data_IF_321548887415
#
_entry.id   IF_321548887415
#
_cell.length_a   1.000
_cell.length_b   1.000
_cell.length_c   1.000
_cell.angle_alpha   90.00
_cell.angle_beta   90.00
_cell.angle_gamma   90.00
#
_symmetry.space_group_name_H-M   'P 1'
#
loop_
_entity.id
_entity.type
_entity.pdbx_description
1 polymer ?
#
# COMPACT_ATOMS: atom_id res chain seq x y z
N UNK A 1 11.02 -7.89 21.03
CA UNK A 1 11.23 -8.91 20.18
C UNK A 1 12.92 -9.54 20.30
N UNK A 2 12.60 -10.62 19.90
CA UNK A 2 14.48 -11.51 19.71
C UNK A 2 15.47 -10.71 18.65
N UNK A 3 16.60 -10.52 18.93
CA UNK A 3 17.65 -10.05 18.19
C UNK A 3 17.92 -10.63 16.94
N UNK A 4 17.48 -12.21 16.78
CA UNK A 4 17.56 -12.49 15.21
C UNK A 4 16.40 -12.40 14.96
N UNK A 5 15.00 -12.05 15.56
CA UNK A 5 13.93 -11.94 14.50
C UNK A 5 14.31 -10.62 13.87
N UNK A 6 15.02 -9.15 14.52
CA UNK A 6 15.42 -7.64 14.00
C UNK A 6 16.56 -7.82 13.10
N UNK A 7 17.66 -9.39 13.27
CA UNK A 7 18.48 -9.32 12.25
C UNK A 7 17.70 -9.85 10.73
N UNK A 8 17.20 -10.70 10.65
CA UNK A 8 15.81 -11.27 9.45
C UNK A 8 15.70 -10.42 8.61
N UNK A 9 14.92 -9.53 10.02
CA UNK A 9 13.80 -8.27 9.17
C UNK A 9 15.14 -7.30 8.54
N UNK A 10 15.51 -7.16 9.43
CA UNK A 10 17.18 -6.19 8.83
C UNK A 10 17.67 -6.89 7.43
N UNK A 11 17.73 -7.92 7.32
CA UNK A 11 18.55 -8.57 6.28
C UNK A 11 17.34 -8.43 5.36
N UNK A 12 15.98 -8.62 5.37
CA UNK A 12 14.93 -8.58 4.19
C UNK A 12 14.87 -7.23 3.71
N UNK A 13 14.78 -5.76 4.74
CA UNK A 13 14.79 -4.53 3.80
C UNK A 13 15.81 -4.38 3.51
N UNK A 14 16.89 -4.87 3.44
CA UNK A 14 17.97 -4.56 2.88
C UNK A 14 17.86 -5.12 1.78
N UNK A 15 17.53 -6.48 1.73
CA UNK A 15 17.31 -6.63 -0.14
C UNK A 15 16.10 -6.25 -0.86
N UNK A 16 14.84 -5.92 0.02
CA UNK A 16 14.20 -4.94 -0.42
C UNK A 16 14.70 -3.44 -1.13
N UNK A 17 15.72 -2.79 -0.42
CA UNK A 17 16.15 -1.88 -0.61
C UNK A 17 17.07 -1.87 -1.98
N UNK A 18 17.62 -2.91 -2.06
CA UNK A 18 18.44 -3.28 -3.45
C UNK A 18 17.63 -3.58 -4.23
N UNK A 19 16.52 -4.21 -4.41
CA UNK A 19 15.62 -4.72 -5.58
C UNK A 19 14.45 -3.45 -6.16
N UNK A 20 14.37 -2.29 -5.28
CA UNK A 20 14.09 -1.48 -5.58
C UNK A 20 15.16 0.11 -6.40
N UNK A 21 16.48 -0.14 -6.29
CA UNK A 21 17.53 0.55 -6.51
C UNK A 21 17.45 0.79 -8.25
N UNK A 22 17.53 1.50 -8.84
CA UNK A 22 17.80 0.94 -10.36
C UNK A 22 19.12 0.71 -10.86
N UNK A 23 19.13 -0.44 -11.27
CA UNK A 23 20.51 -0.68 -12.00
C UNK A 23 21.66 0.23 -11.95
N UNK A 24 22.83 0.01 -11.23
CA UNK A 24 23.73 1.22 -11.56
C UNK A 24 24.58 0.68 -12.99
N UNK A 25 24.65 2.06 -13.34
CA UNK A 25 25.47 1.83 -14.79
C UNK A 25 26.95 1.06 -14.84
N UNK A 26 27.09 0.63 -15.80
CA UNK A 26 28.50 -0.44 -15.60
C UNK A 26 29.98 0.14 -15.05
N UNK A 27 29.64 1.91 -14.88
CA UNK A 27 30.62 2.41 -14.40
C UNK A 27 30.53 2.65 -12.96
N UNK A 28 29.79 2.46 -12.05
CA UNK A 28 29.56 3.19 -10.90
C UNK A 28 29.96 1.75 -10.13
N UNK A 29 31.30 2.26 -9.21
CA UNK A 29 31.33 1.24 -8.16
C UNK A 29 30.33 0.86 -7.56
N UNK A 30 29.94 0.15 -6.41
CA UNK A 30 28.77 -0.19 -5.83
C UNK A 30 28.90 0.06 -4.14
N UNK A 31 30.08 0.53 -4.25
CA UNK A 31 30.23 1.01 -3.05
C UNK A 31 30.64 2.64 -3.18
N UNK A 32 30.55 3.45 -4.01
CA UNK A 32 30.40 5.40 -3.96
C UNK A 32 29.81 5.71 -2.86
N UNK A 33 30.02 7.04 -2.68
CA UNK A 33 29.26 7.43 -2.17
C UNK A 33 27.65 8.17 -2.56
N UNK A 34 27.91 8.06 -3.72
CA UNK A 34 26.20 8.12 -4.46
C UNK A 34 25.36 6.81 -3.72
N UNK A 35 26.10 5.44 -4.24
CA UNK A 35 25.70 4.47 -3.85
C UNK A 35 24.88 4.64 -2.61
N UNK A 36 25.78 4.88 -1.53
CA UNK A 36 25.01 5.06 -0.14
C UNK A 36 23.84 6.29 -0.02
N UNK A 37 24.12 6.80 -0.65
CA UNK A 37 22.85 8.08 -0.67
C UNK A 37 22.01 7.76 -0.88
N UNK A 38 21.87 7.30 -2.35
CA UNK A 38 20.99 6.45 -2.86
C UNK A 38 19.71 5.15 -1.82
N UNK A 39 20.82 4.59 -1.49
CA UNK A 39 20.24 3.97 -0.34
C UNK A 39 19.71 4.59 1.10
N UNK A 40 20.34 5.60 1.37
CA UNK A 40 19.44 6.45 2.46
C UNK A 40 17.91 7.03 1.60
N UNK A 41 18.19 7.49 0.77
CA UNK A 41 16.43 7.87 0.08
C UNK A 41 15.45 6.69 0.13
N UNK A 42 15.92 5.38 -0.60
CA UNK A 42 15.73 4.16 -0.67
C UNK A 42 14.85 4.27 0.88
N UNK A 43 15.61 3.82 1.79
CA UNK A 43 15.47 3.41 3.16
C UNK A 43 14.69 4.84 3.84
N UNK A 44 14.78 5.84 4.11
CA UNK A 44 13.56 7.13 3.65
C UNK A 44 12.06 6.98 3.04
N UNK A 45 12.09 6.14 1.80
CA UNK A 45 10.70 5.43 1.44
C UNK A 45 10.50 4.60 1.82
N UNK A 46 10.78 3.32 2.11
CA UNK A 46 10.39 2.08 3.37
C UNK A 46 9.92 2.90 4.13
N UNK A 47 10.80 3.13 5.36
CA UNK A 47 10.13 4.12 6.47
C UNK A 47 8.85 5.11 6.39
N UNK A 48 8.89 5.38 5.20
CA UNK A 48 7.54 7.05 5.17
C UNK A 48 5.96 5.28 4.86
N UNK A 49 6.44 4.58 4.16
CA UNK A 49 5.63 3.19 3.37
C UNK A 49 5.28 2.98 4.93
N UNK A 50 5.64 2.02 5.44
CA UNK A 50 5.87 1.35 6.50
C UNK A 50 4.99 2.11 7.49
N UNK A 51 5.23 3.74 7.68
CA UNK A 51 4.32 4.28 8.44
C UNK A 51 2.79 4.73 8.33
N UNK A 52 2.69 4.67 6.54
CA UNK A 52 1.30 4.90 6.38
C UNK A 52 0.61 3.59 6.87
N UNK A 53 1.02 2.22 6.18
CA UNK A 53 0.67 0.98 6.19
C UNK A 53 0.36 0.80 7.90
N UNK A 54 1.12 1.08 8.85
CA UNK A 54 0.80 1.18 10.13
C UNK A 54 -0.21 1.89 10.25
N UNK A 55 -0.20 2.80 9.98
CA UNK A 55 -1.41 4.13 10.47
C UNK A 55 -2.79 3.43 10.25
N UNK A 56 -2.93 2.42 9.00
CA UNK A 56 -4.15 2.10 8.00
C UNK A 56 -4.30 0.34 8.88
N UNK A 57 -3.16 0.14 9.55
CA UNK A 57 -3.78 -0.96 10.36
C UNK A 57 -4.19 -0.81 11.80
N UNK A 58 -3.65 0.07 12.30
CA UNK A 58 -4.42 0.61 13.56
C UNK A 58 -5.36 1.73 13.24
N UNK A 59 -5.44 2.09 12.19
CA UNK A 59 -7.59 2.55 11.98
C UNK A 59 -8.34 1.14 12.22
N UNK A 60 -8.07 0.35 10.69
CA UNK A 60 -8.38 -0.85 10.79
C UNK A 60 -8.77 -1.31 11.90
N UNK A 61 -7.69 -1.76 12.73
CA UNK A 61 -8.32 -2.23 14.38
C UNK A 61 -9.28 -1.52 15.44
N UNK A 62 -9.07 -0.12 15.25
CA UNK A 62 -10.25 0.55 15.77
C UNK A 62 -11.45 0.63 15.05
N UNK A 63 -11.59 0.44 13.59
CA UNK A 63 -12.49 0.05 13.38
C UNK A 63 -13.53 -1.19 13.70
N UNK A 64 -12.28 -2.04 13.88
CA UNK A 64 -12.74 -3.48 14.06
C UNK A 64 -13.28 -3.82 15.81
N UNK A 65 -13.30 -2.25 16.47
CA UNK A 65 -13.87 -2.58 17.63
C UNK A 65 -12.60 -2.93 18.91
N UNK A 66 -11.37 -2.87 18.30
CA UNK A 66 -9.77 -2.99 19.27
C UNK A 66 -9.68 -2.20 20.03
N UNK A 67 -9.29 -2.03 21.34
CA UNK A 67 -9.17 -0.95 22.30
C UNK A 67 -8.37 -0.41 21.67
N UNK A 68 -7.57 1.34 22.41
CA UNK A 68 -6.52 1.78 22.13
C UNK A 68 -5.19 0.93 23.49
N UNK A 69 -5.96 0.32 24.33
CA UNK A 69 -5.14 -0.23 25.39
C UNK A 69 -4.45 -1.37 24.74
N UNK A 70 -4.97 -1.81 23.71
CA UNK A 70 -4.64 -3.25 23.12
C UNK A 70 -3.96 -3.06 22.22
N UNK A 71 -4.46 -1.93 21.31
CA UNK A 71 -3.37 -1.51 20.47
C UNK A 71 -2.16 -0.79 20.83
N UNK A 72 -1.89 -0.23 22.00
CA UNK A 72 -0.99 0.38 22.64
C UNK A 72 -0.02 -0.98 23.17
N UNK A 73 -0.55 -1.92 23.61
CA UNK A 73 0.15 -3.24 24.11
C UNK A 73 0.60 -3.81 22.87
N UNK A 74 0.47 -4.22 21.75
CA UNK A 74 0.79 -4.12 20.31
C UNK A 74 1.94 -3.78 20.10
N UNK A 75 2.04 -2.05 20.01
CA UNK A 75 2.91 -1.36 19.75
C UNK A 75 4.13 -1.33 20.57
N UNK A 76 4.22 -1.83 21.75
CA UNK A 76 4.84 -1.41 23.31
C UNK A 76 5.20 -0.09 23.77
N UNK A 77 3.79 0.68 23.37
CA UNK A 77 3.43 2.07 24.26
C UNK A 77 2.34 1.98 25.17
N UNK A 78 2.10 2.87 25.36
CA UNK A 78 1.38 3.69 26.22
C UNK A 78 -0.18 3.42 25.77
N UNK A 79 -1.36 3.29 26.04
CA UNK A 79 -2.56 3.52 25.82
C UNK A 79 -2.55 5.11 24.88
N UNK A 80 -2.44 6.08 26.10
CA UNK A 80 -2.35 7.46 25.76
C UNK A 80 -1.26 8.12 24.24
N UNK A 81 -0.07 7.06 24.48
CA UNK A 81 0.88 7.58 23.33
C UNK A 81 0.23 7.20 22.01
N UNK A 82 -0.16 5.73 21.91
CA UNK A 82 -0.64 5.10 20.90
C UNK A 82 -2.47 6.13 20.50
N UNK A 83 -2.95 6.73 21.28
CA UNK A 83 -4.02 7.86 20.62
C UNK A 83 -3.42 9.00 20.52
N UNK A 84 -2.84 9.79 21.22
CA UNK A 84 -1.96 11.05 20.38
C UNK A 84 -1.09 10.80 18.93
N UNK A 85 -0.79 9.72 18.86
CA UNK A 85 0.15 9.31 17.26
C UNK A 85 -0.62 8.67 16.06
N UNK A 86 -2.33 8.36 16.65
CA UNK A 86 -3.10 7.98 15.80
C UNK A 86 -4.33 8.25 15.72
N UNK A 87 -4.68 8.83 16.34
CA UNK A 87 -6.41 9.40 16.30
C UNK A 87 -6.66 10.77 15.55
N UNK A 88 -5.04 11.46 15.15
CA UNK A 88 -5.26 12.79 14.91
C UNK A 88 -5.48 12.55 13.25
N UNK A 89 -5.27 10.87 12.85
CA UNK A 89 -5.14 10.80 11.22
C UNK A 89 -6.03 10.41 10.47
N UNK A 90 -7.39 10.75 10.79
CA UNK A 90 -8.45 10.32 10.00
C UNK A 90 -9.03 10.82 8.72
N UNK A 91 -9.05 10.41 7.78
CA UNK A 91 -8.28 10.72 6.21
C UNK A 91 -9.16 11.68 5.73
N UNK A 92 -8.14 12.33 5.28
CA UNK A 92 -9.11 13.43 4.18
C UNK A 92 -9.90 13.29 3.35
N UNK A 93 -11.18 13.57 3.04
CA UNK A 93 -11.81 13.10 1.56
C UNK A 93 -11.09 12.93 0.50
N UNK A 94 -11.51 12.46 -0.48
CA UNK A 94 -10.66 12.30 -2.11
C UNK A 94 -12.03 12.91 -2.95
N UNK A 95 -10.89 13.52 -3.23
CA UNK A 95 -11.94 14.99 -4.57
C UNK A 95 -11.76 14.54 -5.60
N UNK A 96 -12.68 14.51 -6.44
CA UNK A 96 -12.69 14.18 -8.03
C UNK A 96 -12.34 15.48 -8.54
N UNK A 97 -11.54 15.33 -9.48
CA UNK A 97 -11.01 16.41 -10.35
C UNK A 97 -11.36 15.88 -11.96
N UNK A 98 -10.85 16.77 -13.00
CA UNK A 98 -11.90 16.64 -14.29
C UNK A 98 -11.52 15.01 -14.94
N UNK A 99 -10.03 14.72 -14.31
CA UNK A 99 -9.50 13.79 -14.98
C UNK A 99 -9.75 12.36 -13.72
N UNK A 100 -10.61 12.71 -12.57
CA UNK A 100 -10.18 11.92 -11.82
C UNK A 100 -11.72 11.64 -11.22
N UNK A 101 -12.30 10.54 -10.79
CA UNK A 101 -13.53 9.91 -11.10
C UNK A 101 -13.71 9.10 -9.40
N UNK A 102 -14.42 9.33 -8.29
CA UNK A 102 -14.89 8.65 -7.23
C UNK A 102 -15.66 7.76 -7.42
N UNK A 103 -15.74 6.54 -7.14
CA UNK A 103 -15.88 5.06 -7.07
C UNK A 103 -16.49 4.90 -5.70
N UNK A 104 -17.30 5.13 -5.16
CA UNK A 104 -18.15 5.23 -3.25
C UNK A 104 -19.48 5.79 -3.48
N UNK A 105 -20.15 6.12 -2.45
CA UNK A 105 -19.67 4.68 -1.24
C UNK A 105 -20.13 3.00 -1.68
N UNK A 106 -19.38 2.43 -1.50
CA UNK A 106 -19.27 1.18 -1.94
C UNK A 106 -19.17 0.42 -0.56
N UNK A 107 -19.66 -1.21 -0.75
CA UNK A 107 -19.40 -2.06 0.71
C UNK A 107 -17.66 -2.60 -0.20
N UNK A 108 -17.14 -3.39 1.08
CA UNK A 108 -16.29 -3.82 0.74
C UNK A 108 -16.34 -5.49 -0.09
N UNK A 109 -17.85 -5.64 -0.18
CA UNK A 109 -18.18 -6.86 -1.17
C UNK A 109 -18.30 -6.58 -2.22
N UNK A 110 -18.51 -5.13 -2.68
CA UNK A 110 -19.29 -4.96 -3.89
C UNK A 110 -17.97 -3.92 -4.80
N UNK A 111 -16.98 -3.92 -3.89
CA UNK A 111 -15.93 -2.84 -4.26
C UNK A 111 -15.17 -3.27 -5.41
N UNK A 112 -14.65 -4.45 -5.98
CA UNK A 112 -14.03 -4.54 -6.94
C UNK A 112 -15.13 -5.02 -8.55
N UNK A 113 -16.22 -5.30 -7.94
CA UNK A 113 -17.20 -5.15 -9.39
C UNK A 113 -17.57 -4.16 -9.76
N UNK A 114 -18.02 -2.82 -8.74
CA UNK A 114 -17.71 -1.45 -9.24
C UNK A 114 -16.68 -0.52 -9.47
N UNK A 115 -15.23 -1.22 -9.26
CA UNK A 115 -14.18 -0.47 -9.62
C UNK A 115 -13.85 -1.49 -11.40
N UNK A 116 -14.55 -2.35 -11.55
CA UNK A 116 -14.55 -3.23 -12.89
C UNK A 116 -15.16 -3.01 -13.81
N UNK A 117 -16.85 -2.80 -13.54
CA UNK A 117 -17.39 -2.23 -14.35
C UNK A 117 -17.40 -0.37 -14.96
N UNK A 118 -16.28 0.29 -14.08
CA UNK A 118 -15.26 1.31 -14.80
C UNK A 118 -14.63 1.36 -15.27
N UNK A 119 -13.56 0.19 -14.80
CA UNK A 119 -12.71 0.24 -15.59
C UNK A 119 -12.76 -0.52 -16.85
N UNK A 120 -14.07 -1.19 -17.35
CA UNK A 120 -14.40 -1.64 -18.72
C UNK A 120 -14.85 -0.50 -19.48
N UNK A 121 -14.78 0.98 -19.02
CA UNK A 121 -14.85 2.36 -19.68
C UNK A 121 -13.86 3.38 -19.51
N UNK A 122 -12.71 2.70 -19.43
CA UNK A 122 -11.68 3.69 -19.18
C UNK A 122 -11.03 3.99 -18.45
N UNK A 123 -11.66 3.56 -16.81
CA UNK A 123 -10.77 4.01 -15.70
C UNK A 123 -10.17 3.09 -14.70
N UNK A 124 -9.15 3.60 -14.73
CA UNK A 124 -7.76 3.12 -14.14
C UNK A 124 -7.87 3.44 -12.39
N UNK A 125 -7.91 2.46 -11.89
CA UNK A 125 -7.64 2.78 -10.37
C UNK A 125 -6.42 2.94 -9.89
N UNK A 126 -6.33 3.81 -9.27
CA UNK A 126 -5.32 4.53 -8.66
C UNK A 126 -4.77 4.69 -7.37
N UNK A 127 -6.01 4.84 -6.65
CA UNK A 127 -6.66 4.66 -5.17
C UNK A 127 -7.71 4.18 -4.42
N UNK A 128 -7.20 3.54 -3.49
CA UNK A 128 -8.46 2.75 -2.55
C UNK A 128 -8.23 3.62 -0.94
N UNK A 129 -9.40 3.76 -0.72
CA UNK A 129 -9.73 4.24 0.57
C UNK A 129 -10.91 3.04 1.00
N UNK A 130 -11.52 3.16 2.01
CA UNK A 130 -12.13 2.62 2.85
C UNK A 130 -13.84 3.18 2.39
N UNK A 131 -14.29 2.20 1.18
CA UNK A 131 -15.63 2.31 0.41
C UNK A 131 -15.79 3.61 -0.71
N UNK A 132 -14.33 4.38 -0.51
CA UNK A 132 -14.30 5.21 -1.66
C UNK A 132 -13.01 5.09 -2.58
N UNK A 133 -13.37 4.83 -4.10
CA UNK A 133 -12.11 4.84 -4.49
C UNK A 133 -11.86 5.44 -5.80
N UNK A 134 -10.45 6.07 -6.15
CA UNK A 134 -10.02 7.18 -7.20
C UNK A 134 -9.65 6.18 -8.51
N UNK A 135 -10.34 6.45 -9.12
CA UNK A 135 -9.70 6.15 -10.60
C UNK A 135 -9.81 7.28 -11.18
N UNK A 136 -8.71 6.83 -12.40
CA UNK A 136 -7.82 8.02 -13.45
C UNK A 136 -8.68 7.40 -15.04
N UNK A 137 -8.86 8.56 -15.88
CA UNK A 137 -9.20 8.24 -17.03
C UNK A 137 -8.41 7.60 -17.85
N UNK A 138 -8.32 7.06 -18.76
CA UNK A 138 -7.65 6.30 -19.54
C UNK A 138 -7.54 5.63 -20.53
N UNK A 139 -6.91 5.67 -21.60
CA UNK A 139 -7.30 5.05 -23.07
C UNK A 139 -7.91 3.35 -22.90
N UNK A 140 -7.13 2.55 -22.08
CA UNK A 140 -7.00 1.08 -22.09
C UNK A 140 -8.32 1.20 -20.88
N UNK A 141 -8.68 -0.49 -21.41
CA UNK A 141 -9.97 -1.01 -20.27
C UNK A 141 -9.19 -1.87 -19.16
N UNK A 142 -9.41 -1.71 -18.04
CA UNK A 142 -9.23 -2.01 -16.77
C UNK A 142 -9.40 -3.54 -16.20
N UNK A 143 -8.87 -4.37 -15.77
CA UNK A 143 -9.27 -5.55 -14.63
C UNK A 143 -8.70 -5.49 -13.21
N UNK A 144 -9.90 -5.20 -12.26
CA UNK A 144 -8.81 -5.21 -11.15
C UNK A 144 -9.08 -6.28 -9.58
N UNK A 145 -8.11 -6.74 -9.26
CA UNK A 145 -8.16 -7.80 -8.54
C UNK A 145 -7.56 -7.63 -7.09
N UNK A 146 -8.28 -7.91 -5.76
CA UNK A 146 -8.14 -7.27 -3.98
C UNK A 146 -7.66 -8.80 -3.41
N UNK A 147 -6.31 -9.00 -3.39
CA UNK A 147 -5.85 -9.74 -2.51
C UNK A 147 -5.60 -9.41 -1.03
N UNK A 148 -6.30 -9.73 0.16
CA UNK A 148 -5.93 -9.68 1.55
C UNK A 148 -4.23 -10.36 1.61
N UNK A 149 -3.63 -9.32 2.51
CA UNK A 149 -2.31 -10.04 3.28
C UNK A 149 -2.40 -11.23 4.02
N UNK A 150 -3.55 -11.20 4.63
CA UNK A 150 -3.77 -12.66 4.91
C UNK A 150 -4.19 -13.55 4.51
N UNK A 151 -4.47 -13.26 3.33
CA UNK A 151 -5.28 -14.45 2.43
C UNK A 151 -3.62 -15.44 2.43
N UNK A 152 -3.82 -16.80 2.42
CA UNK A 152 -2.69 -17.94 1.50
C UNK A 152 -2.75 -17.93 0.28
N UNK A 153 -3.22 -17.48 -0.55
CA UNK A 153 -3.41 -17.01 -2.13
C UNK A 153 -2.21 -16.34 -2.28
N UNK A 154 -1.53 -16.48 -2.91
CA UNK A 154 -0.52 -15.90 -3.94
C UNK A 154 -0.60 -14.39 -4.47
N UNK A 155 -0.02 -13.54 -4.11
CA UNK A 155 0.08 -12.26 -5.22
C UNK A 155 -0.40 -12.27 -6.38
N UNK A 156 -0.93 -11.42 -7.38
CA UNK A 156 -1.34 -11.69 -8.60
C UNK A 156 0.41 -10.75 -9.15
N UNK A 157 0.98 -12.07 -9.62
CA UNK A 157 2.13 -11.84 -10.59
C UNK A 157 2.23 -10.89 -12.04
N UNK A 158 3.62 -9.88 -11.90
CA UNK A 158 3.65 -9.15 -13.30
C UNK A 158 3.72 -10.33 -14.16
N UNK A 159 4.05 -11.44 -14.11
CA UNK A 159 4.12 -11.95 -15.63
C UNK A 159 2.77 -12.34 -15.87
N UNK A 160 1.45 -12.27 -15.29
CA UNK A 160 0.26 -12.71 -15.78
C UNK A 160 -0.42 -10.95 -16.40
N UNK A 161 0.24 -9.84 -16.21
CA UNK A 161 -0.12 -8.71 -16.43
C UNK A 161 -0.55 -7.73 -15.37
N UNK A 162 -0.44 -8.16 -13.99
CA UNK A 162 -0.65 -7.87 -13.35
C UNK A 162 0.52 -7.04 -12.29
N UNK A 163 -0.41 -5.68 -12.20
CA UNK A 163 0.42 -4.51 -11.69
C UNK A 163 -0.21 -3.95 -10.41
N UNK A 164 0.78 -3.77 -9.19
CA UNK A 164 0.34 -3.07 -8.12
C UNK A 164 -0.66 -1.64 -8.22
N UNK A 165 -1.52 -1.50 -7.94
CA UNK A 165 -2.35 0.05 -8.41
C UNK A 165 -2.09 0.66 -6.39
N UNK A 166 -3.16 -0.19 -5.55
CA UNK A 166 -3.09 0.58 -4.35
C UNK A 166 -3.33 -0.48 -3.46
N UNK A 167 -2.89 0.03 -1.70
CA UNK A 167 -2.95 -0.63 -0.61
C UNK A 167 -3.88 0.36 0.25
N UNK A 168 -4.40 -0.39 0.92
CA UNK A 168 -5.52 -0.47 2.24
C UNK A 168 -5.59 -1.11 2.95
N UNK A 169 -4.63 -1.36 4.32
CA UNK A 169 -4.64 -2.56 4.99
C UNK A 169 -5.93 -3.14 5.35
N UNK A 170 -6.27 -4.72 4.90
CA UNK A 170 -5.11 -5.78 4.86
C UNK A 170 -5.16 -5.94 3.54
N UNK A 171 -5.74 -4.85 2.60
CA UNK A 171 -6.00 -5.26 1.26
C UNK A 171 -5.03 -4.67 0.32
N UNK A 172 -4.37 -5.96 -1.16
CA UNK A 172 -3.81 -4.94 -1.80
C UNK A 172 -4.24 -4.82 -3.38
N UNK A 173 -4.49 -3.76 -3.80
CA UNK A 173 -5.16 -3.97 -5.04
C UNK A 173 -3.74 -4.00 -6.30
N UNK A 174 -4.29 -4.73 -7.22
CA UNK A 174 -3.75 -5.33 -8.60
C UNK A 174 -4.74 -4.45 -9.47
N UNK A 175 -4.17 -4.49 -10.71
CA UNK A 175 -4.96 -4.29 -11.70
C UNK A 175 -4.03 -4.34 -13.26
N UNK A 176 -5.17 -4.58 -14.56
CA UNK A 176 -4.42 -5.36 -15.79
C UNK A 176 -4.47 -4.53 -16.66
N UNK A 177 -4.31 -4.38 -18.06
CA UNK A 177 -4.87 -4.16 -19.27
C UNK A 177 -5.92 -5.17 -19.43
N UNK A 178 -6.99 -5.37 -19.87
CA UNK A 178 -7.87 -5.94 -20.76
C UNK A 178 -7.75 -5.62 -22.50
N UNK A 179 -7.02 -6.86 -22.72
CA UNK A 179 -6.70 -6.59 -24.35
C UNK A 179 -8.35 -7.08 -24.74
N UNK A 180 -8.55 -6.14 -25.58
CA UNK A 180 -9.86 -6.45 -26.52
C UNK A 180 -9.30 -7.17 -27.86
#
# INVERSE_FOLDING_TARGET
>A
MSNEADVALSVRLSKLAADLEPSPSDDESMQSPEAVLRSVAVFGDIARVSTQLQSQAVATAQDSGLSWAKIGKALGISRQAAQQRFDTRRTEAMQATETMRIVGPVSRNEEVEQINAAGGQGWKLIRSLHGEHALELDDESWEVTRVSIFSLRALPAASDGWEAASTRFPDCFYIRKILN
#
